data_IF_251226106055
#
_entry.id   IF_251226106055
#
_cell.length_a   1.000
_cell.length_b   1.000
_cell.length_c   1.000
_cell.angle_alpha   90.00
_cell.angle_beta   90.00
_cell.angle_gamma   90.00
#
_symmetry.space_group_name_H-M   'P 1'
#
loop_
_entity.id
_entity.type
_entity.pdbx_description
1 polymer ?
#
# COMPACT_ATOMS: atom_id res chain seq x y z
N UNK A 1 24.66 -19.94 -3.66
CA UNK A 1 23.14 -19.60 -4.13
C UNK A 1 22.85 -18.52 -3.79
N UNK A 2 22.62 -18.67 -2.47
CA UNK A 2 22.14 -17.38 -2.11
C UNK A 2 22.62 -16.00 -1.39
N UNK A 3 23.81 -16.11 -1.08
CA UNK A 3 24.64 -14.84 -1.59
C UNK A 3 25.02 -14.13 -2.57
N UNK A 4 24.98 -15.05 -3.92
CA UNK A 4 25.00 -14.22 -5.29
C UNK A 4 23.75 -13.91 -5.56
N UNK A 5 22.92 -13.97 -4.49
CA UNK A 5 21.35 -12.90 -4.73
C UNK A 5 21.40 -11.63 -3.38
N UNK A 6 22.82 -11.74 -2.96
CA UNK A 6 22.66 -10.54 -1.77
C UNK A 6 22.28 -11.40 -0.49
N UNK A 7 21.89 -12.14 -0.14
CA UNK A 7 20.53 -12.36 0.82
C UNK A 7 21.61 -13.30 1.98
N UNK A 8 22.09 -13.05 3.06
CA UNK A 8 22.66 -13.35 4.33
C UNK A 8 22.07 -14.77 5.14
N UNK A 9 23.05 -15.30 5.52
CA UNK A 9 22.44 -16.54 6.27
C UNK A 9 21.28 -15.94 7.08
N UNK A 10 21.66 -15.39 7.82
CA UNK A 10 20.80 -14.88 9.30
C UNK A 10 19.60 -14.19 8.40
N UNK A 11 19.19 -13.20 7.35
CA UNK A 11 18.32 -13.18 6.75
C UNK A 11 17.19 -13.99 6.44
N UNK A 12 17.53 -15.17 5.90
CA UNK A 12 17.39 -16.72 5.49
C UNK A 12 16.04 -17.05 6.91
N UNK A 13 16.95 -17.20 8.28
CA UNK A 13 16.92 -17.64 8.86
C UNK A 13 15.40 -16.74 10.04
N UNK A 14 15.80 -15.76 9.53
CA UNK A 14 14.07 -14.54 9.98
C UNK A 14 13.39 -15.01 9.06
N UNK A 15 13.97 -15.25 7.83
CA UNK A 15 12.15 -14.93 7.29
C UNK A 15 11.73 -16.72 7.49
N UNK A 16 12.30 -17.38 7.49
CA UNK A 16 11.94 -19.02 7.71
C UNK A 16 11.20 -19.05 9.39
N UNK A 17 11.90 -18.21 10.32
CA UNK A 17 11.23 -18.15 11.51
C UNK A 17 9.75 -17.18 11.50
N UNK A 18 9.37 -16.45 10.35
CA UNK A 18 8.26 -15.76 10.18
C UNK A 18 7.43 -16.52 9.57
N UNK A 19 7.41 -17.55 9.12
CA UNK A 19 6.76 -18.46 8.55
C UNK A 19 6.43 -19.60 9.38
N UNK A 20 6.90 -20.07 10.61
CA UNK A 20 6.96 -20.59 11.38
C UNK A 20 6.14 -20.23 12.96
N UNK A 21 6.73 -19.01 12.71
CA UNK A 21 5.84 -17.98 13.99
C UNK A 21 4.63 -17.45 13.77
N UNK A 22 4.58 -17.12 12.12
CA UNK A 22 3.83 -15.71 11.39
C UNK A 22 4.06 -14.52 11.82
N UNK A 23 3.57 -14.06 11.67
CA UNK A 23 3.90 -12.31 11.40
C UNK A 23 3.06 -11.49 13.13
N UNK A 24 3.53 -10.78 13.61
CA UNK A 24 2.75 -10.06 14.63
C UNK A 24 1.76 -9.24 13.91
N UNK A 25 0.94 -9.22 14.43
CA UNK A 25 -0.56 -8.16 13.91
C UNK A 25 0.11 -6.74 13.68
N UNK A 26 -0.34 -6.17 12.69
CA UNK A 26 0.15 -4.79 12.77
C UNK A 26 -0.43 -3.91 13.74
N UNK A 27 0.19 -2.82 14.19
CA UNK A 27 -0.14 -1.93 15.54
C UNK A 27 -0.58 -0.88 15.17
N UNK A 28 -2.29 -0.68 14.86
CA UNK A 28 -2.47 0.39 13.80
C UNK A 28 -2.18 1.75 15.44
N UNK A 29 -1.95 2.68 14.29
CA UNK A 29 -1.27 3.83 15.17
C UNK A 29 -2.87 4.55 15.33
N UNK A 30 -3.31 5.16 14.60
CA UNK A 30 -4.77 5.64 14.46
C UNK A 30 -5.35 5.39 13.32
N UNK A 31 -6.73 5.94 12.91
CA UNK A 31 -7.59 6.29 11.94
C UNK A 31 -6.86 6.97 11.29
N UNK A 32 -6.66 6.65 9.71
CA UNK A 32 -6.40 8.42 9.23
C UNK A 32 -6.88 9.13 9.09
N UNK A 33 -6.49 10.35 9.67
CA UNK A 33 -7.38 11.96 9.56
C UNK A 33 -6.30 13.24 9.11
N UNK A 34 -6.97 13.90 9.32
CA UNK A 34 -6.21 15.03 8.94
C UNK A 34 -5.00 15.45 9.84
N UNK A 35 -5.21 15.25 11.49
CA UNK A 35 -4.15 15.37 11.92
C UNK A 35 -3.09 14.23 12.30
N UNK A 36 -3.88 12.71 11.55
CA UNK A 36 -3.12 11.36 11.37
C UNK A 36 -2.78 11.06 10.46
N UNK A 37 -2.19 12.06 9.85
CA UNK A 37 -1.53 11.72 8.27
C UNK A 37 -2.24 11.94 6.47
N UNK A 38 -3.72 12.59 6.78
CA UNK A 38 -4.17 13.17 5.51
C UNK A 38 -3.92 14.75 5.58
N UNK A 39 -2.94 14.87 4.36
CA UNK A 39 -2.60 16.02 3.93
C UNK A 39 -3.99 17.15 3.80
N UNK A 40 -4.41 18.28 3.36
CA UNK A 40 -5.21 19.07 2.82
C UNK A 40 -4.68 19.85 2.39
N UNK A 41 -4.35 20.31 1.16
CA UNK A 41 -3.40 21.14 0.49
C UNK A 41 -4.32 22.48 0.87
N UNK A 42 -3.75 24.08 0.46
CA UNK A 42 -4.43 25.13 0.64
C UNK A 42 -4.56 25.31 -0.77
N UNK A 43 -5.36 26.44 -1.17
CA UNK A 43 -5.90 26.45 -2.77
C UNK A 43 -4.58 27.14 -3.44
N UNK A 44 -3.47 27.77 -2.80
CA UNK A 44 -2.31 27.93 -3.65
C UNK A 44 -1.11 26.79 -3.56
N UNK A 45 -1.59 25.88 -2.71
CA UNK A 45 -0.73 24.31 -2.79
C UNK A 45 -1.13 23.70 -3.90
N UNK A 46 -2.72 23.29 -3.61
CA UNK A 46 -3.36 22.56 -4.66
C UNK A 46 -3.01 23.22 -6.54
N UNK A 47 -3.06 24.98 -6.37
CA UNK A 47 -3.15 25.29 -7.74
C UNK A 47 -1.50 25.10 -7.67
N UNK A 48 -0.59 25.05 -7.31
CA UNK A 48 1.27 24.32 -7.40
C UNK A 48 0.72 23.41 -8.24
N UNK A 49 0.07 22.47 -6.80
CA UNK A 49 0.52 20.99 -7.48
C UNK A 49 -0.04 20.75 -9.14
N UNK A 50 -0.92 21.54 -9.09
CA UNK A 50 -2.15 21.39 -10.76
C UNK A 50 -0.64 21.66 -11.40
N UNK A 51 0.21 22.69 -11.24
CA UNK A 51 0.93 23.15 -12.00
C UNK A 51 1.72 22.43 -12.88
N UNK A 52 2.52 21.89 -11.52
CA UNK A 52 3.68 20.92 -10.96
C UNK A 52 3.48 19.62 -12.47
N UNK A 53 1.99 18.98 -11.86
CA UNK A 53 1.73 18.23 -13.17
C UNK A 53 1.34 18.49 -14.03
N UNK A 54 0.79 19.66 -15.11
CA UNK A 54 0.55 20.00 -15.94
C UNK A 54 1.61 20.15 -16.71
N UNK A 55 2.60 20.56 -16.31
CA UNK A 55 3.99 20.94 -17.03
C UNK A 55 4.74 19.53 -17.22
N UNK A 56 4.85 18.52 -16.30
CA UNK A 56 5.17 17.28 -16.49
C UNK A 56 4.00 16.41 -17.36
N UNK A 57 3.12 16.71 -17.66
CA UNK A 57 2.20 16.13 -18.75
C UNK A 57 2.54 16.82 -20.58
N UNK A 58 2.82 18.07 -20.68
CA UNK A 58 2.98 18.74 -21.53
C UNK A 58 4.25 18.79 -21.82
N UNK A 59 5.26 18.19 -21.19
CA UNK A 59 6.49 17.77 -21.87
C UNK A 59 6.81 16.05 -22.50
N UNK A 60 7.63 16.65 -23.70
CA UNK A 60 7.51 15.71 -24.55
C UNK A 60 8.36 14.43 -23.78
N UNK A 61 7.99 13.68 -24.33
CA UNK A 61 8.89 12.25 -24.24
C UNK A 61 8.19 11.34 -22.79
N UNK A 62 7.67 11.93 -22.08
CA UNK A 62 6.94 11.54 -21.14
C UNK A 62 5.85 10.24 -20.97
N UNK A 63 5.83 9.34 -20.38
CA UNK A 63 4.75 8.22 -20.26
C UNK A 63 3.93 8.31 -19.50
N UNK A 64 2.82 8.26 -18.98
CA UNK A 64 2.14 8.35 -17.99
C UNK A 64 1.69 7.01 -17.70
N UNK A 65 1.68 6.26 -16.68
CA UNK A 65 1.60 4.74 -16.55
C UNK A 65 0.48 4.62 -14.57
N UNK A 66 -0.38 4.24 -15.28
CA UNK A 66 -1.18 4.10 -14.14
C UNK A 66 -0.34 2.76 -12.97
N UNK A 67 0.27 2.77 -11.66
CA UNK A 67 0.73 2.34 -11.30
C UNK A 67 -0.12 1.39 -10.11
N UNK A 68 -0.51 0.25 -10.75
CA UNK A 68 -1.64 0.06 -9.13
C UNK A 68 -0.30 -0.92 -8.76
N UNK A 69 -0.38 -0.64 -7.00
CA UNK A 69 0.45 -1.68 -6.02
C UNK A 69 -0.36 -2.65 -6.15
N UNK A 70 -0.15 -4.06 -5.83
CA UNK A 70 -0.31 -5.39 -5.18
C UNK A 70 -1.44 -5.04 -3.92
N UNK A 71 -2.52 -4.76 -3.73
CA UNK A 71 -2.89 -4.08 -2.87
C UNK A 71 -3.05 -4.97 -1.20
N UNK A 72 -2.25 -6.04 -1.25
CA UNK A 72 -2.71 -7.52 -0.13
C UNK A 72 -2.97 -6.78 1.01
N UNK A 73 -2.75 -5.98 1.36
CA UNK A 73 -3.22 -5.77 2.59
C UNK A 73 -4.93 -4.95 2.92
N UNK A 74 -5.58 -4.24 1.44
CA UNK A 74 -6.45 -3.96 1.54
C UNK A 74 -7.42 -4.78 1.39
N UNK A 75 -6.89 -6.13 0.25
CA UNK A 75 -7.92 -7.12 0.05
C UNK A 75 -7.78 -7.85 1.00
N UNK A 76 -6.91 -8.04 1.77
CA UNK A 76 -7.12 -8.93 3.31
C UNK A 76 -7.85 -8.56 4.24
N UNK A 77 -7.88 -7.11 4.18
CA UNK A 77 -8.79 -6.19 5.21
C UNK A 77 -10.40 -5.98 4.57
N UNK A 78 -10.58 -6.20 3.48
CA UNK A 78 -11.84 -6.72 3.40
C UNK A 78 -12.61 -7.99 2.69
N UNK A 79 -11.79 -9.05 2.77
CA UNK A 79 -11.90 -10.19 1.98
C UNK A 79 -13.22 -10.91 3.06
N UNK A 80 -13.15 -10.76 4.36
CA UNK A 80 -14.36 -11.66 4.79
C UNK A 80 -15.94 -10.62 4.41
N UNK A 81 -15.71 -9.13 4.20
CA UNK A 81 -16.74 -8.69 3.87
C UNK A 81 -17.40 -8.86 2.52
N UNK A 82 -16.17 -8.75 1.62
CA UNK A 82 -16.51 -9.11 0.05
C UNK A 82 -17.29 -10.34 0.45
N UNK A 83 -16.75 -11.49 1.03
CA UNK A 83 -17.03 -13.01 0.54
C UNK A 83 -18.46 -13.23 1.44
N UNK A 84 -19.06 -12.04 2.34
CA UNK A 84 -19.75 -11.94 2.76
C UNK A 84 -21.13 -11.23 1.95
N UNK A 85 -20.70 -10.90 1.14
CA UNK A 85 -21.40 -9.59 0.59
C UNK A 85 -21.77 -10.68 -1.03
N UNK A 86 -21.19 -11.36 -1.17
CA UNK A 86 -21.33 -12.44 -2.31
C UNK A 86 -21.81 -13.80 -1.97
N UNK A 87 -22.14 -13.92 -0.79
CA UNK A 87 -22.63 -15.42 -0.22
C UNK A 87 -23.91 -15.16 -0.43
N UNK A 88 -24.99 -16.51 -0.68
CA UNK A 88 -26.54 -16.69 -0.75
C UNK A 88 -27.08 -16.61 0.61
N UNK A 89 -26.41 -16.02 1.92
CA UNK A 89 -27.38 -15.98 2.96
C UNK A 89 -27.15 -14.00 3.32
N UNK A 90 -27.62 -13.79 4.47
CA UNK A 90 -27.79 -12.39 4.50
C UNK A 90 -27.57 -12.31 6.33
N UNK A 91 -27.06 -13.36 7.03
CA UNK A 91 -25.99 -13.16 8.28
C UNK A 91 -24.97 -13.83 8.23
N UNK A 92 -23.75 -12.93 9.22
CA UNK A 92 -22.60 -14.28 9.29
C UNK A 92 -22.53 -15.33 10.03
#
# INVERSE_FOLDING_TARGET
MLLKKGIREAKLQEQLACFEKGFPYLQLSAAASVAEGILVPTPEEEAHYQQAWNAYTQADGHQVVKFVPASGAASRMFKDMFAFVDADYDVP
#
